data_IF_437657527341
#
_entry.id   IF_437657527341
#
_cell.length_a   1.000
_cell.length_b   1.000
_cell.length_c   1.000
_cell.angle_alpha   90.00
_cell.angle_beta   90.00
_cell.angle_gamma   90.00
#
_symmetry.space_group_name_H-M   'P 1'
#
loop_
_entity.id
_entity.type
_entity.pdbx_description
1 polymer ?
#
# COMPACT_ATOMS: atom_id res chain seq x y z
N UNK A 1 5.29 12.53 -2.60
CA UNK A 1 5.23 13.76 -1.47
C UNK A 1 4.73 13.20 -0.27
N UNK A 2 5.32 12.86 0.87
CA UNK A 2 4.66 12.00 2.04
C UNK A 2 3.59 12.54 2.76
N UNK A 3 3.67 13.58 2.84
CA UNK A 3 2.69 14.57 3.39
C UNK A 3 1.36 14.87 2.63
N UNK A 4 1.03 14.97 1.20
CA UNK A 4 0.14 15.00 0.43
C UNK A 4 -0.54 13.37 0.11
N UNK A 5 0.58 12.39 0.00
CA UNK A 5 -0.24 11.35 -0.40
C UNK A 5 -0.72 10.42 0.93
N UNK A 6 0.02 11.18 2.61
CA UNK A 6 -0.65 10.71 3.54
C UNK A 6 -2.58 11.78 3.78
N UNK A 7 -2.36 13.06 3.54
CA UNK A 7 -3.92 13.67 3.29
C UNK A 7 -4.61 13.03 2.41
N UNK A 8 -4.09 12.52 0.91
CA UNK A 8 -5.37 12.15 0.16
C UNK A 8 -6.03 10.44 0.82
N UNK A 9 -4.93 9.48 1.21
CA UNK A 9 -5.05 8.62 1.88
C UNK A 9 -6.37 8.80 3.33
N UNK A 10 -6.05 9.63 4.03
CA UNK A 10 -6.91 10.32 5.25
C UNK A 10 -8.42 10.49 4.60
N UNK A 11 -8.32 11.76 3.51
CA UNK A 11 -9.34 12.03 2.44
C UNK A 11 -10.25 10.97 2.07
N UNK A 12 -9.64 9.68 1.11
CA UNK A 12 -9.74 8.48 1.22
C UNK A 12 -10.89 7.87 1.98
N UNK A 13 -10.32 7.93 2.89
CA UNK A 13 -10.61 6.90 4.30
C UNK A 13 -11.97 7.20 5.07
N UNK A 14 -12.54 8.74 4.89
CA UNK A 14 -12.69 9.77 5.69
C UNK A 14 -13.72 9.90 5.15
N UNK A 15 -13.68 10.58 3.82
CA UNK A 15 -15.08 11.09 2.76
C UNK A 15 -15.79 10.43 2.59
N UNK A 16 -17.31 10.86 2.98
CA UNK A 16 -18.25 10.45 2.46
C UNK A 16 -18.42 9.84 1.04
N UNK A 17 -17.75 10.73 -0.01
CA UNK A 17 -17.34 10.77 -1.62
C UNK A 17 -17.08 9.49 -1.69
N UNK A 18 -16.21 9.04 -0.89
CA UNK A 18 -15.08 8.37 -1.55
C UNK A 18 -14.89 6.94 -0.27
N UNK A 19 -15.84 6.22 -1.09
CA UNK A 19 -16.23 4.61 -0.22
C UNK A 19 -15.62 3.25 -0.66
N UNK A 20 -15.07 3.39 -1.75
CA UNK A 20 -14.04 2.18 -2.19
C UNK A 20 -14.24 1.26 -1.27
N UNK A 21 -14.48 0.04 -1.32
CA UNK A 21 -14.09 -1.30 -0.98
C UNK A 21 -13.50 -2.22 -1.03
N UNK A 22 -12.27 -1.74 -2.03
CA UNK A 22 -11.45 -2.64 -2.81
C UNK A 22 -10.09 -2.05 -3.16
N UNK A 23 -9.18 -2.05 -2.79
CA UNK A 23 -8.29 -1.26 -3.21
C UNK A 23 -6.85 -2.12 -3.69
N UNK A 24 -5.94 -1.14 -4.73
CA UNK A 24 -4.75 -1.51 -5.04
C UNK A 24 -4.11 -0.25 -5.18
N UNK A 25 -2.73 -0.38 -4.15
CA UNK A 25 -1.91 0.64 -4.16
C UNK A 25 -0.70 0.34 -4.87
N UNK A 26 -0.42 1.00 -6.13
CA UNK A 26 0.63 0.34 -7.32
C UNK A 26 1.97 1.97 -6.86
N UNK A 27 2.80 1.68 -5.80
CA UNK A 27 3.76 2.32 -6.40
C UNK A 27 4.36 2.96 -7.71
N UNK A 28 4.31 4.23 -7.94
CA UNK A 28 4.56 4.45 -9.28
C UNK A 28 6.28 4.50 -9.42
N UNK A 29 5.99 3.38 -10.67
CA UNK A 29 7.09 2.79 -11.72
C UNK A 29 7.84 3.78 -12.79
N UNK A 30 9.11 3.98 -13.42
CA UNK A 30 9.51 4.31 -14.06
C UNK A 30 9.21 4.20 -15.18
N UNK A 31 8.90 3.39 -16.00
CA UNK A 31 8.99 1.92 -16.83
C UNK A 31 9.63 2.76 -18.33
N UNK A 32 10.23 2.07 -19.61
CA UNK A 32 10.11 2.40 -20.93
C UNK A 32 8.43 3.21 -21.53
N UNK A 33 9.11 3.82 -22.64
CA UNK A 33 8.30 4.19 -23.33
C UNK A 33 6.79 5.22 -22.50
N UNK A 34 6.88 5.47 -21.67
CA UNK A 34 5.89 6.58 -20.72
C UNK A 34 6.22 7.87 -20.93
N UNK A 35 5.28 8.74 -20.62
CA UNK A 35 6.00 9.77 -20.18
C UNK A 35 6.53 10.23 -19.01
N UNK A 36 6.14 9.33 -17.89
CA UNK A 36 6.86 9.56 -16.78
C UNK A 36 8.72 9.24 -16.75
N UNK A 37 8.89 8.35 -17.88
CA UNK A 37 10.11 8.19 -18.28
C UNK A 37 10.96 9.50 -18.97
N UNK A 38 10.24 10.07 -19.75
CA UNK A 38 10.71 11.71 -19.74
C UNK A 38 10.66 12.90 -19.09
N UNK A 39 9.82 12.71 -17.58
CA UNK A 39 10.00 13.44 -17.03
C UNK A 39 10.85 13.25 -16.02
N UNK A 40 11.42 11.46 -15.74
CA UNK A 40 12.19 11.06 -15.07
C UNK A 40 13.95 11.60 -15.48
N UNK A 41 14.10 11.76 -16.86
CA UNK A 41 15.34 12.26 -17.46
C UNK A 41 15.37 13.52 -17.69
N UNK A 42 14.14 14.62 -17.42
CA UNK A 42 14.01 15.89 -17.38
C UNK A 42 14.31 16.35 -15.60
N UNK A 43 14.32 15.27 -14.84
CA UNK A 43 14.45 15.73 -13.26
C UNK A 43 13.30 16.02 -12.50
N UNK A 44 12.36 15.93 -13.42
CA UNK A 44 10.66 16.63 -13.48
C UNK A 44 10.07 15.70 -12.22
N UNK A 45 10.17 14.42 -12.49
CA UNK A 45 9.73 13.59 -11.34
C UNK A 45 10.86 12.28 -11.15
N UNK A 46 11.29 12.64 -9.56
CA UNK A 46 11.90 11.56 -8.72
C UNK A 46 11.15 10.86 -7.79
N UNK A 47 11.20 9.33 -8.39
CA UNK A 47 11.29 8.10 -7.42
C UNK A 47 11.24 8.61 -5.87
N UNK A 48 9.83 7.55 -5.17
CA UNK A 48 10.59 7.89 -3.62
C UNK A 48 11.54 7.55 -3.14
N UNK A 49 12.06 5.79 -3.56
CA UNK A 49 13.09 5.39 -3.26
C UNK A 49 14.61 5.87 -3.93
N UNK A 50 14.50 7.06 -4.47
CA UNK A 50 16.19 7.46 -5.30
C UNK A 50 16.01 8.61 -4.58
N UNK A 51 15.24 9.63 -3.37
CA UNK A 51 15.25 9.95 -2.36
C UNK A 51 15.20 9.37 -0.93
N UNK A 52 14.93 8.33 -0.84
CA UNK A 52 14.82 7.63 0.36
C UNK A 52 13.92 6.63 0.06
N UNK A 53 14.01 4.87 0.14
CA UNK A 53 13.45 3.95 -0.20
C UNK A 53 12.44 3.78 1.15
N UNK A 54 13.17 4.72 3.06
CA UNK A 54 12.10 4.06 3.85
C UNK A 54 10.85 4.86 3.27
N UNK A 55 11.01 6.24 2.72
CA UNK A 55 9.81 6.74 2.99
C UNK A 55 8.45 5.98 2.21
N UNK A 56 8.99 5.57 1.15
CA UNK A 56 7.56 4.53 0.43
C UNK A 56 7.28 3.33 1.61
N UNK A 57 7.92 2.92 1.97
CA UNK A 57 7.53 1.89 3.11
C UNK A 57 6.62 2.39 4.27
N UNK A 58 7.17 3.72 4.76
CA UNK A 58 6.63 4.47 5.63
C UNK A 58 4.94 4.71 5.64
N UNK A 59 5.19 5.42 4.35
CA UNK A 59 3.85 5.89 3.72
C UNK A 59 2.77 4.23 3.56
N UNK A 60 3.01 3.70 3.15
CA UNK A 60 2.46 1.98 2.83
C UNK A 60 2.34 1.43 4.23
N UNK A 61 3.12 1.82 5.21
CA UNK A 61 2.42 1.37 6.87
C UNK A 61 1.57 2.31 7.71
N UNK A 62 1.55 3.79 7.41
CA UNK A 62 0.77 4.36 7.86
C UNK A 62 -0.61 4.45 7.50
N UNK A 63 -0.52 4.44 6.04
CA UNK A 63 -2.10 3.70 5.33
C UNK A 63 -2.60 2.80 6.08
N UNK A 64 -1.84 1.68 5.99
CA UNK A 64 -2.08 0.23 6.13
C UNK A 64 -3.00 0.45 7.43
N UNK A 65 -2.19 1.13 8.48
CA UNK A 65 -2.58 1.02 9.79
C UNK A 65 -4.22 1.64 10.18
N UNK A 66 -4.50 2.80 9.22
CA UNK A 66 -5.86 3.66 9.23
C UNK A 66 -6.58 2.57 8.76
N UNK A 67 -6.55 1.80 7.39
CA UNK A 67 -6.99 1.25 6.87
C UNK A 67 -7.94 0.30 7.07
N UNK A 68 -9.68 0.84 7.31
CA UNK A 68 -10.79 0.13 7.58
C UNK A 68 -11.01 -1.09 7.51
N UNK A 69 -11.28 -1.92 8.76
CA UNK A 69 -12.01 -3.18 8.26
C UNK A 69 -12.65 -3.79 7.80
N UNK A 70 -13.90 -2.91 6.53
CA UNK A 70 -14.58 -3.57 5.59
C UNK A 70 -13.61 -3.48 4.34
N UNK A 71 -12.69 -3.06 4.54
CA UNK A 71 -11.84 -2.39 2.98
C UNK A 71 -11.13 -3.88 3.00
N UNK A 72 -10.80 -4.16 1.14
CA UNK A 72 -10.15 -5.40 1.29
C UNK A 72 -8.93 -4.52 0.07
N UNK A 73 -7.73 -4.06 1.02
CA UNK A 73 -6.30 -4.09 0.07
C UNK A 73 -5.70 -5.20 -0.51
N UNK A 74 -6.20 -5.47 -1.90
CA UNK A 74 -5.74 -6.32 -3.00
C UNK A 74 -4.18 -6.40 -2.94
N UNK A 75 -3.76 -5.99 -3.37
CA UNK A 75 -2.31 -5.49 -3.66
C UNK A 75 -1.48 -4.30 -3.05
N UNK A 76 -0.42 -4.14 -2.83
CA UNK A 76 0.59 -3.25 -2.44
C UNK A 76 1.87 -2.47 -3.47
N UNK A 77 1.88 -3.76 -4.40
CA UNK A 77 3.01 -3.73 -5.29
C UNK A 77 2.78 -4.46 -6.51
N UNK A 78 3.41 -3.61 -7.59
CA UNK A 78 2.45 -4.63 -8.97
C UNK A 78 3.82 -5.13 -9.51
N UNK A 79 3.28 -6.32 -10.21
CA UNK A 79 4.31 -7.15 -10.47
C UNK A 79 4.89 -7.10 -12.08
N UNK A 80 6.09 -5.93 -11.98
CA UNK A 80 6.43 -5.70 -13.53
C UNK A 80 7.97 -6.19 -13.39
N UNK A 81 8.45 -6.99 -14.27
CA UNK A 81 9.75 -7.24 -14.61
C UNK A 81 10.39 -6.38 -14.47
N UNK A 82 11.86 -6.90 -13.57
CA UNK A 82 12.89 -5.63 -12.88
C UNK A 82 13.45 -5.08 -14.37
N UNK A 83 13.87 -5.73 -15.19
CA UNK A 83 14.38 -5.39 -16.54
C UNK A 83 13.48 -4.63 -17.15
N UNK A 84 12.21 -4.28 -16.48
CA UNK A 84 11.33 -3.18 -17.56
C UNK A 84 10.86 -1.86 -16.24
N UNK A 85 11.53 -1.69 -15.42
CA UNK A 85 11.96 -0.82 -14.66
C UNK A 85 13.19 0.17 -14.79
N UNK A 86 13.05 1.52 -15.03
CA UNK A 86 14.22 2.27 -15.18
C UNK A 86 15.02 2.66 -13.84
N UNK A 87 13.34 2.97 -12.94
CA UNK A 87 13.78 3.59 -11.59
C UNK A 87 12.25 3.17 -10.73
N UNK A 88 12.11 3.54 -9.25
CA UNK A 88 11.38 3.33 -8.28
C UNK A 88 11.33 2.34 -7.62
N UNK A 89 10.46 1.73 -7.30
CA UNK A 89 10.37 0.62 -6.41
C UNK A 89 11.26 -0.65 -7.07
N UNK A 90 12.49 -1.35 -5.77
CA UNK A 90 13.27 -2.27 -6.75
C UNK A 90 13.00 -3.37 -5.34
N UNK A 91 12.50 -3.15 -3.99
CA UNK A 91 12.11 -3.90 -3.24
C UNK A 91 11.03 -4.74 -3.62
N UNK A 92 11.83 -6.43 -3.74
CA UNK A 92 10.68 -7.74 -4.72
C UNK A 92 9.61 -8.15 -2.84
N UNK A 93 10.20 -8.22 -2.23
CA UNK A 93 9.43 -8.18 -1.08
C UNK A 93 8.85 -7.13 -0.25
N UNK A 94 8.01 -6.03 -0.73
CA UNK A 94 7.92 -4.79 -0.25
C UNK A 94 6.92 -5.27 0.76
N UNK A 95 6.29 -6.05 0.77
CA UNK A 95 5.03 -6.49 1.63
C UNK A 95 5.21 -6.85 2.80
N UNK A 96 5.94 -7.38 2.66
CA UNK A 96 7.29 -8.55 3.69
C UNK A 96 7.98 -6.85 5.04
N UNK A 97 8.25 -5.85 3.80
CA UNK A 97 8.73 -4.66 4.75
C UNK A 97 7.72 -3.93 5.23
N UNK A 98 6.62 -3.44 5.02
CA UNK A 98 5.75 -2.48 5.29
C UNK A 98 5.18 -3.37 6.57
N UNK A 99 5.02 -4.73 6.62
CA UNK A 99 4.47 -5.11 8.02
C UNK A 99 5.95 -5.20 9.44
N UNK A 100 6.66 -5.71 8.73
CA UNK A 100 8.21 -4.96 9.50
C UNK A 100 8.31 -3.78 10.15
N UNK A 101 7.69 -2.37 9.14
CA UNK A 101 7.84 -1.07 9.84
C UNK A 101 6.74 -1.11 10.65
N UNK A 102 4.99 -1.55 10.44
CA UNK A 102 4.17 -1.68 11.27
C UNK A 102 4.38 -2.59 12.33
N UNK A 103 5.24 -3.57 12.42
CA UNK A 103 5.60 -4.04 14.07
C UNK A 103 6.05 -3.11 14.53
N UNK A 104 7.38 -2.50 14.45
CA UNK A 104 8.10 -1.43 14.70
C UNK A 104 6.99 -0.50 15.20
N UNK A 105 6.45 -0.09 14.63
CA UNK A 105 4.94 1.11 14.87
C UNK A 105 3.84 0.67 15.93
N UNK A 106 4.26 -0.42 16.86
CA UNK A 106 3.17 -0.97 17.28
C UNK A 106 1.66 -1.27 16.71
N UNK A 107 1.80 -0.85 15.64
CA UNK A 107 0.61 -1.16 14.78
C UNK A 107 -0.05 -3.07 13.75
N UNK A 108 -0.97 -2.68 13.57
CA UNK A 108 -1.35 -3.51 13.08
C UNK A 108 -2.59 -3.00 11.89
N UNK A 109 -2.27 -4.11 10.19
CA UNK A 109 -3.59 -3.78 9.49
C UNK A 109 -4.67 -4.30 9.65
N UNK A 110 -5.65 -3.72 8.99
CA UNK A 110 -7.11 -4.12 9.91
C UNK A 110 -7.95 -4.68 8.75
N UNK A 111 -7.35 -4.22 7.34
CA UNK A 111 -7.78 -4.64 6.21
C UNK A 111 -8.55 -6.11 5.93
N UNK A 112 -9.43 -6.62 5.09
CA UNK A 112 -9.90 -7.89 4.50
C UNK A 112 -9.24 -8.72 4.55
N UNK A 113 -7.91 -8.71 3.52
CA UNK A 113 -6.89 -9.05 3.14
C UNK A 113 -5.95 -9.51 4.07
N UNK A 114 -5.92 -9.10 5.06
CA UNK A 114 -4.81 -9.37 6.54
C UNK A 114 -5.46 -10.39 7.56
N UNK A 115 -6.77 -10.40 7.36
CA UNK A 115 -7.82 -10.89 8.83
C UNK A 115 -8.40 -11.96 8.06
N UNK A 116 -8.45 -12.56 6.82
CA UNK A 116 -9.16 -13.74 6.07
C UNK A 116 -8.24 -14.43 6.64
N UNK A 117 -9.47 -15.53 6.86
CA UNK A 117 -9.05 -17.25 6.59
C UNK A 117 -8.56 -17.47 5.81
N UNK A 118 -6.37 -18.26 6.29
CA UNK A 118 -5.94 -18.58 5.17
C UNK A 118 -5.76 -20.26 5.86
N UNK A 119 -4.58 -21.21 6.31
CA UNK A 119 -4.38 -22.23 6.96
C UNK A 119 -4.53 -22.08 7.77
N UNK A 120 -5.70 -21.73 8.33
CA UNK A 120 -6.15 -21.67 9.91
C UNK A 120 -6.73 -23.36 10.49
N UNK A 121 -5.90 -23.79 11.24
CA UNK A 121 -6.34 -25.28 12.28
C UNK A 121 -7.21 -25.45 12.21
N UNK A 122 -8.44 -23.90 13.30
CA UNK A 122 -9.31 -24.51 13.85
C UNK A 122 -10.44 -24.23 13.57
N UNK A 123 -11.51 -25.02 13.73
CA UNK A 123 -13.00 -24.92 13.67
C UNK A 123 -13.37 -23.58 13.93
N UNK A 124 -14.66 -22.85 12.89
CA UNK A 124 -15.07 -21.78 13.33
C UNK A 124 -16.21 -21.74 14.62
N UNK A 125 -15.52 -22.15 15.78
CA UNK A 125 -16.21 -22.01 17.00
C UNK A 125 -16.07 -20.25 17.83
N UNK A 126 -16.97 -19.87 17.93
CA UNK A 126 -16.86 -18.79 18.63
C UNK A 126 -16.93 -17.45 17.31
N UNK A 127 -17.15 -17.52 15.82
CA UNK A 127 -17.71 -16.77 15.46
C UNK A 127 -18.72 -15.65 15.55
N UNK A 128 -18.69 -14.85 15.58
CA UNK A 128 -20.18 -13.92 15.98
C UNK A 128 -20.25 -12.81 14.73
N UNK A 129 -21.61 -12.90 14.05
CA UNK A 129 -21.87 -11.47 12.98
C UNK A 129 -21.61 -10.34 13.69
N UNK A 130 -21.28 -8.96 13.20
CA UNK A 130 -21.21 -7.60 12.85
C UNK A 130 -21.59 -6.81 12.22
N UNK A 131 -22.69 -6.16 12.14
CA UNK A 131 -23.11 -5.17 11.24
C UNK A 131 -22.05 -3.90 11.34
N UNK A 132 -22.10 -3.40 10.57
CA UNK A 132 -21.88 -1.79 10.90
C UNK A 132 -23.08 -1.36 10.53
N UNK A 133 -23.10 0.09 11.62
CA UNK A 133 -23.97 0.41 11.61
C UNK A 133 -23.08 2.27 11.11
#
# INVERSE_FOLDING_TARGET
DPEKDLAMFNDILHTPDLQADHWKIYPCEVTPWTKIEQWYKEGLYVPYTERDPQQLIDVLAKVKAQVHPWIRLNRVIRDIPEVSIIAGNQVTNLRQAIFAELKKMGKSCRCIRCREVRDWPEAADGLRVRIRE
#
